data_IF_228909905448
#
_entry.id   IF_228909905448
#
_cell.length_a   1.000
_cell.length_b   1.000
_cell.length_c   1.000
_cell.angle_alpha   90.00
_cell.angle_beta   90.00
_cell.angle_gamma   90.00
#
_symmetry.space_group_name_H-M   'P 1'
#
loop_
_entity.id
_entity.type
_entity.pdbx_description
1 polymer ?
#
# COMPACT_ATOMS: atom_id res chain seq x y z
N UNK A 1 5.99 -5.20 24.20
CA UNK A 1 7.39 -6.06 24.20
C UNK A 1 8.01 -5.38 25.20
N UNK A 2 9.15 -6.06 25.87
CA UNK A 2 9.91 -5.06 26.79
C UNK A 2 11.09 -4.89 25.68
N UNK A 3 11.44 -3.31 25.73
CA UNK A 3 13.04 -2.63 24.95
C UNK A 3 14.07 -3.56 25.48
N UNK A 4 14.50 -4.11 24.20
CA UNK A 4 15.85 -4.35 24.12
C UNK A 4 17.00 -3.26 24.40
N UNK A 5 17.47 -4.06 25.72
CA UNK A 5 18.89 -3.27 26.07
C UNK A 5 20.30 -3.09 24.99
N UNK A 6 19.88 -1.94 24.65
CA UNK A 6 21.15 -1.69 24.19
C UNK A 6 22.53 -2.17 24.53
N UNK A 7 22.84 -2.52 23.20
CA UNK A 7 24.43 -2.95 23.37
C UNK A 7 25.52 -2.34 23.56
N UNK A 8 26.84 -2.43 24.33
CA UNK A 8 27.81 -1.49 24.59
C UNK A 8 28.07 -1.42 23.39
N UNK A 9 28.88 -0.22 23.70
CA UNK A 9 29.52 0.41 22.28
C UNK A 9 30.77 -0.97 21.22
N UNK A 10 31.26 -1.85 22.42
CA UNK A 10 32.62 -2.68 21.81
C UNK A 10 31.82 -3.85 21.27
N UNK A 11 30.31 -4.01 22.37
CA UNK A 11 29.65 -5.23 21.46
C UNK A 11 29.51 -4.62 20.10
N UNK A 12 28.32 -3.63 20.04
CA UNK A 12 27.85 -3.45 18.67
C UNK A 12 29.10 -3.31 17.54
N UNK A 13 30.08 -3.10 18.14
CA UNK A 13 31.38 -3.01 16.74
C UNK A 13 31.80 -4.50 16.70
N UNK A 14 31.65 -5.36 17.64
CA UNK A 14 32.15 -6.83 17.22
C UNK A 14 31.04 -7.34 16.85
N UNK A 15 30.06 -6.88 16.92
CA UNK A 15 28.86 -7.50 16.29
C UNK A 15 28.76 -6.99 14.65
N UNK A 16 28.50 -5.99 14.37
CA UNK A 16 28.99 -5.33 13.29
C UNK A 16 30.02 -6.05 12.12
N UNK A 17 31.02 -6.22 13.05
CA UNK A 17 32.25 -6.61 12.16
C UNK A 17 32.02 -8.45 12.15
N UNK A 18 31.23 -8.74 12.95
CA UNK A 18 31.28 -10.48 12.23
C UNK A 18 29.87 -10.52 11.29
N UNK A 19 29.37 -9.41 10.46
CA UNK A 19 28.16 -9.72 9.83
C UNK A 19 28.89 -10.41 8.67
N UNK A 20 27.89 -10.78 7.72
CA UNK A 20 28.66 -10.78 6.26
C UNK A 20 29.13 -9.08 5.49
N UNK A 21 29.82 -9.54 4.53
CA UNK A 21 30.58 -8.34 4.15
C UNK A 21 29.90 -7.27 3.48
N UNK A 22 28.64 -7.76 2.86
CA UNK A 22 27.83 -6.91 2.17
C UNK A 22 26.84 -6.17 3.14
N UNK A 23 26.17 -6.98 4.08
CA UNK A 23 25.48 -6.51 5.55
C UNK A 23 26.32 -5.61 6.32
N UNK A 24 27.40 -5.98 6.44
CA UNK A 24 28.63 -4.87 7.04
C UNK A 24 28.87 -3.63 6.27
N UNK A 25 28.98 -3.73 4.67
CA UNK A 25 29.11 -2.29 4.14
C UNK A 25 27.82 -1.66 4.50
N UNK A 26 26.49 -2.20 4.60
CA UNK A 26 24.98 -1.56 4.43
C UNK A 26 25.28 -1.01 5.71
N UNK A 27 25.56 -1.59 6.66
CA UNK A 27 25.34 -1.30 8.24
C UNK A 27 25.86 0.19 8.39
N UNK A 28 27.46 -0.38 8.09
CA UNK A 28 28.12 1.04 8.22
C UNK A 28 28.12 2.32 7.52
N UNK A 29 27.76 2.30 6.01
CA UNK A 29 26.92 3.15 5.69
C UNK A 29 25.87 3.89 6.23
N UNK A 30 24.86 3.30 6.96
CA UNK A 30 23.53 3.73 7.67
C UNK A 30 23.85 4.43 8.95
N UNK A 31 24.94 3.71 9.44
CA UNK A 31 25.20 4.02 10.92
C UNK A 31 26.24 5.32 10.89
N UNK A 32 27.45 5.69 9.60
CA UNK A 32 27.53 6.87 9.49
C UNK A 32 26.74 7.94 8.29
N UNK A 33 25.60 7.32 8.50
CA UNK A 33 25.01 8.67 7.98
C UNK A 33 24.98 8.70 5.90
N UNK A 34 26.09 8.35 5.29
CA UNK A 34 26.23 8.57 4.47
C UNK A 34 24.95 8.94 2.93
N UNK A 35 25.05 10.54 3.19
CA UNK A 35 23.51 10.75 2.34
C UNK A 35 23.49 10.23 0.59
N UNK A 36 24.42 9.74 0.38
CA UNK A 36 24.15 9.08 -1.31
C UNK A 36 23.57 7.93 -0.70
N UNK A 37 24.28 6.96 0.10
CA UNK A 37 23.16 5.51 0.40
C UNK A 37 21.71 6.19 0.91
N UNK A 38 21.48 7.17 1.98
CA UNK A 38 20.00 7.03 2.18
C UNK A 38 18.99 7.60 1.41
N UNK A 39 19.72 8.40 0.42
CA UNK A 39 18.78 8.64 -1.06
C UNK A 39 18.93 7.66 -1.71
N UNK A 40 19.14 6.45 -1.92
CA UNK A 40 19.03 5.32 -2.69
C UNK A 40 19.07 3.59 -1.86
N UNK A 41 18.73 3.98 -0.99
CA UNK A 41 17.92 3.07 0.08
C UNK A 41 16.95 2.01 -0.65
N UNK A 42 17.22 0.63 -1.02
CA UNK A 42 16.27 0.03 -1.38
C UNK A 42 15.39 -0.76 -0.35
N UNK A 43 14.13 -1.59 -0.15
CA UNK A 43 13.34 -2.25 0.67
C UNK A 43 14.37 -3.29 1.02
N UNK A 44 14.92 -3.81 0.37
CA UNK A 44 15.92 -4.92 0.75
C UNK A 44 17.12 -4.30 2.34
N UNK A 45 17.70 -3.72 1.78
CA UNK A 45 18.62 -2.72 2.64
C UNK A 45 17.90 -2.23 3.70
N UNK A 46 16.47 -1.75 3.36
CA UNK A 46 16.17 -1.48 4.88
C UNK A 46 15.40 -2.45 5.57
N UNK A 47 15.51 -3.19 5.30
CA UNK A 47 14.74 -4.34 6.35
C UNK A 47 15.79 -5.17 6.64
N UNK A 48 17.15 -5.11 6.18
CA UNK A 48 18.70 -5.36 6.70
C UNK A 48 18.92 -4.85 7.60
N UNK A 49 18.71 -3.23 7.62
CA UNK A 49 19.13 -2.50 8.94
C UNK A 49 18.04 -2.64 9.76
N UNK A 50 17.07 -2.80 9.59
CA UNK A 50 15.95 -2.91 10.53
C UNK A 50 16.14 -4.30 11.27
N UNK A 51 16.44 -5.28 10.72
CA UNK A 51 17.04 -6.17 11.71
C UNK A 51 17.52 -6.15 12.45
N UNK A 52 19.08 -5.95 11.92
CA UNK A 52 20.64 -5.75 12.64
C UNK A 52 19.98 -4.46 14.07
N UNK A 53 19.39 -3.28 13.57
CA UNK A 53 19.33 -1.93 14.97
C UNK A 53 18.13 -2.69 15.84
N UNK A 54 16.87 -3.62 15.72
CA UNK A 54 16.59 -4.74 16.37
C UNK A 54 17.52 -5.39 17.40
N UNK A 55 18.96 -6.10 16.34
CA UNK A 55 19.64 -7.09 17.04
C UNK A 55 20.70 -6.42 18.25
N UNK A 56 21.05 -4.99 17.49
CA UNK A 56 22.01 -4.22 18.66
C UNK A 56 21.27 -3.04 19.89
N UNK A 57 19.66 -3.56 19.55
CA UNK A 57 18.70 -2.74 21.05
C UNK A 57 18.79 -1.46 20.56
N UNK A 58 18.73 -0.96 19.04
CA UNK A 58 18.74 0.35 18.66
C UNK A 58 17.47 0.64 18.29
N UNK A 59 16.54 -0.47 18.05
CA UNK A 59 15.51 -0.43 17.34
C UNK A 59 14.26 -1.91 18.14
N UNK A 60 13.43 -1.26 18.08
CA UNK A 60 12.03 -2.35 18.58
C UNK A 60 11.85 -3.32 17.74
N UNK A 61 11.68 -4.51 17.72
CA UNK A 61 11.46 -5.58 16.87
C UNK A 61 9.95 -5.32 16.51
N UNK A 62 9.82 -4.62 15.29
CA UNK A 62 8.12 -4.96 14.95
C UNK A 62 7.46 -6.32 14.89
N UNK A 63 6.22 -6.19 15.37
CA UNK A 63 5.28 -7.01 15.80
C UNK A 63 5.41 -8.01 13.85
N UNK A 64 5.35 -9.13 13.68
CA UNK A 64 5.16 -9.59 12.40
C UNK A 64 4.36 -11.10 12.58
N UNK A 65 3.31 -11.10 11.75
CA UNK A 65 2.42 -11.74 11.66
C UNK A 65 2.84 -13.34 10.24
N UNK A 66 2.59 -14.04 10.95
CA UNK A 66 2.53 -15.16 9.27
C UNK A 66 1.23 -14.70 8.71
N UNK A 67 1.08 -15.33 6.91
CA UNK A 67 -0.37 -15.33 6.58
C UNK A 67 -1.80 -15.75 7.10
N UNK A 68 -1.12 -16.87 7.79
CA UNK A 68 -1.84 -17.31 8.32
C UNK A 68 -3.05 -16.37 10.11
N UNK A 69 -1.99 -16.05 10.58
CA UNK A 69 -2.22 -15.00 11.32
C UNK A 69 -3.21 -13.65 11.20
N UNK A 70 -2.17 -13.35 9.89
CA UNK A 70 -3.31 -12.20 8.97
C UNK A 70 -4.42 -12.43 8.43
N UNK A 71 -4.50 -13.71 7.96
CA UNK A 71 -6.11 -13.99 7.36
C UNK A 71 -7.05 -14.24 8.50
N UNK A 72 -6.42 -15.13 9.96
CA UNK A 72 -7.33 -15.07 11.14
C UNK A 72 -7.99 -13.51 11.64
N UNK A 73 -6.56 -12.52 11.56
CA UNK A 73 -7.28 -11.51 12.09
C UNK A 73 -8.22 -10.51 11.67
N UNK A 74 -8.02 -11.26 10.25
CA UNK A 74 -9.26 -10.38 8.90
C UNK A 74 -10.43 -10.66 9.21
N UNK A 75 -10.51 -12.01 9.57
CA UNK A 75 -11.90 -12.78 9.48
C UNK A 75 -12.45 -12.56 11.17
N UNK A 76 -11.53 -12.48 12.10
CA UNK A 76 -12.20 -11.64 13.39
C UNK A 76 -12.98 -10.16 13.18
N UNK A 77 -12.91 -9.39 12.23
CA UNK A 77 -13.15 -8.41 12.31
C UNK A 77 -14.49 -8.84 10.85
N UNK A 78 -14.68 -9.71 10.53
CA UNK A 78 -16.10 -9.84 9.32
C UNK A 78 -15.72 -10.03 7.89
N UNK A 79 -13.68 -9.86 7.44
CA UNK A 79 -13.70 -9.58 6.02
C UNK A 79 -12.50 -10.62 5.73
N UNK A 80 -13.02 -11.49 5.14
CA UNK A 80 -11.90 -12.80 3.94
C UNK A 80 -10.71 -12.26 3.61
N UNK A 81 -10.09 -12.88 3.63
CA UNK A 81 -8.73 -12.21 2.98
C UNK A 81 -8.63 -13.56 2.35
N UNK A 82 -7.45 -13.60 1.52
CA UNK A 82 -6.20 -14.21 0.70
C UNK A 82 -5.02 -13.79 0.26
N UNK A 83 -4.08 -14.50 0.45
CA UNK A 83 -2.64 -14.04 0.23
C UNK A 83 -2.75 -14.07 -1.39
N UNK A 84 -1.89 -12.29 -2.06
CA UNK A 84 -1.82 -11.96 -3.05
C UNK A 84 -0.72 -13.58 -3.70
N UNK A 85 -1.27 -14.08 -5.07
CA UNK A 85 -0.90 -14.44 -6.22
C UNK A 85 0.60 -13.95 -6.69
N UNK A 86 2.02 -14.39 -6.57
CA UNK A 86 3.17 -12.78 -7.14
C UNK A 86 3.47 -12.12 -6.21
N UNK A 87 3.16 -12.01 -4.65
CA UNK A 87 3.61 -11.20 -3.78
C UNK A 87 4.90 -11.08 -3.98
N UNK A 88 5.80 -10.12 -3.36
CA UNK A 88 6.81 -9.40 -3.62
C UNK A 88 7.32 -8.96 -2.48
N UNK A 89 8.85 -8.76 -1.52
CA UNK A 89 9.28 -7.92 -0.84
C UNK A 89 8.63 -6.77 -0.25
N UNK A 90 8.02 -6.03 -1.09
CA UNK A 90 7.20 -4.67 -1.34
C UNK A 90 5.74 -4.61 -1.26
N UNK A 91 5.37 -6.09 -1.20
CA UNK A 91 4.00 -5.89 -0.54
C UNK A 91 3.87 -7.12 0.03
N UNK A 92 4.68 -7.48 0.76
CA UNK A 92 4.78 -8.72 1.68
C UNK A 92 3.72 -8.77 3.07
N UNK A 93 3.51 -7.98 3.26
CA UNK A 93 1.82 -7.78 4.42
C UNK A 93 0.34 -7.73 3.47
N UNK A 94 0.68 -7.39 2.10
CA UNK A 94 -0.23 -7.33 1.81
C UNK A 94 -1.25 -7.79 1.25
N UNK A 95 -2.42 -8.26 2.09
CA UNK A 95 -3.78 -9.32 1.37
C UNK A 95 -5.12 -8.91 1.18
N UNK A 96 -5.50 -9.86 0.12
CA UNK A 96 -6.84 -9.91 -0.96
C UNK A 96 -7.92 -9.91 -0.16
N UNK A 97 -8.90 -8.70 -0.33
CA UNK A 97 -10.23 -8.97 0.26
C UNK A 97 -11.11 -8.95 -1.27
N UNK A 98 -11.49 -9.80 -1.82
CA UNK A 98 -12.28 -9.84 -3.46
C UNK A 98 -13.85 -9.41 -3.25
N UNK A 99 -13.82 -8.31 -3.60
CA UNK A 99 -15.49 -8.24 -4.14
C UNK A 99 -15.70 -7.70 -5.45
N UNK A 100 -16.73 -8.32 -5.93
CA UNK A 100 -17.55 -8.56 -7.17
C UNK A 100 -16.35 -9.04 -8.17
N UNK A 101 -15.74 -9.30 -8.03
CA UNK A 101 -14.26 -9.78 -8.71
C UNK A 101 -12.92 -8.84 -9.02
N UNK A 102 -13.23 -8.24 -8.14
CA UNK A 102 -11.89 -6.90 -7.67
C UNK A 102 -11.24 -7.40 -6.44
N UNK A 103 -9.35 -7.32 -6.96
CA UNK A 103 -9.02 -8.08 -5.84
C UNK A 103 -8.34 -6.63 -4.69
N UNK A 104 -9.55 -6.20 -3.56
CA UNK A 104 -8.79 -5.04 -3.02
C UNK A 104 -8.04 -5.60 -1.83
N UNK A 105 -7.19 -4.69 -1.66
CA UNK A 105 -5.68 -5.07 -0.87
C UNK A 105 -6.32 -4.70 0.13
N UNK A 106 -5.86 -5.03 1.20
CA UNK A 106 -5.38 -4.39 2.84
C UNK A 106 -4.35 -4.49 3.17
N UNK A 107 -3.76 -3.67 3.89
CA UNK A 107 -2.64 -3.87 4.93
C UNK A 107 -2.73 -4.89 5.69
N UNK A 108 -1.44 -5.01 6.15
CA UNK A 108 -1.19 -5.34 7.93
C UNK A 108 -1.28 -4.44 8.64
N UNK A 109 -2.42 -4.51 9.82
CA UNK A 109 -2.47 -3.23 10.72
C UNK A 109 -1.35 -3.84 12.05
N UNK A 110 -0.64 -3.41 11.95
CA UNK A 110 0.47 -3.35 13.03
C UNK A 110 0.41 -2.40 14.34
N UNK A 111 -0.03 -1.82 14.58
CA UNK A 111 -0.99 -0.84 15.21
C UNK A 111 -1.92 -1.55 16.28
N UNK A 112 -2.58 -2.50 16.01
CA UNK A 112 -3.85 -3.82 16.25
C UNK A 112 -2.68 -4.77 17.50
N UNK A 113 -1.90 -4.81 17.00
CA UNK A 113 -0.24 -5.82 16.99
C UNK A 113 0.28 -5.81 18.51
N UNK A 114 0.81 -4.31 18.12
CA UNK A 114 1.33 -3.42 19.34
C UNK A 114 0.76 -2.86 20.35
N UNK A 115 -0.22 -1.71 20.14
CA UNK A 115 -1.21 -1.25 20.74
C UNK A 115 -2.83 -1.90 21.56
N UNK A 116 -3.03 -3.03 20.63
CA UNK A 116 -4.24 -3.50 20.74
C UNK A 116 -5.79 -2.72 20.19
N UNK A 117 -4.98 -2.12 19.43
CA UNK A 117 -5.96 -0.69 19.33
C UNK A 117 -6.61 -1.09 17.61
N UNK A 118 -7.99 -1.18 17.68
CA UNK A 118 -9.30 -2.11 16.68
C UNK A 118 -9.05 -0.77 16.28
N UNK A 119 -8.99 0.43 15.84
CA UNK A 119 -9.79 1.60 16.17
C UNK A 119 -9.11 1.88 14.09
N UNK A 120 -7.99 1.68 14.13
CA UNK A 120 -7.49 1.59 12.65
C UNK A 120 -8.10 0.33 11.87
N UNK A 121 -8.18 -0.90 12.00
CA UNK A 121 -8.72 -1.84 11.32
C UNK A 121 -10.32 -1.79 11.02
N UNK A 122 -11.34 -1.80 12.10
CA UNK A 122 -12.72 -0.91 12.23
C UNK A 122 -12.83 -0.33 11.13
N UNK A 123 -11.64 1.42 11.20
CA UNK A 123 -11.78 1.86 10.42
C UNK A 123 -11.54 2.37 9.25
N UNK A 124 -10.28 1.03 8.22
CA UNK A 124 -10.12 0.47 7.53
C UNK A 124 -11.34 -0.41 6.61
N UNK A 125 -12.09 -1.13 7.10
CA UNK A 125 -13.19 -2.10 6.88
C UNK A 125 -14.83 -0.86 6.68
N UNK A 126 -14.84 -0.12 7.10
CA UNK A 126 -15.53 1.09 6.75
C UNK A 126 -15.24 2.25 5.81
N UNK A 127 -14.13 2.28 5.53
CA UNK A 127 -13.69 2.97 4.26
C UNK A 127 -13.88 2.54 2.95
N UNK A 128 -13.73 0.68 3.60
CA UNK A 128 -13.50 -0.15 1.69
C UNK A 128 -15.12 -0.20 1.87
N UNK A 129 -15.85 -0.40 2.82
CA UNK A 129 -17.71 -0.61 2.36
C UNK A 129 -17.87 0.40 1.73
N UNK A 130 -17.91 1.77 2.32
CA UNK A 130 -18.63 2.90 1.61
C UNK A 130 -17.96 3.22 0.21
N UNK A 131 -16.57 3.26 0.18
CA UNK A 131 -16.50 3.11 -1.36
C UNK A 131 -16.99 1.53 -1.83
N UNK A 132 -17.07 0.85 -1.60
CA UNK A 132 -17.52 -0.73 -2.82
C UNK A 132 -19.14 -0.16 -2.43
N UNK A 133 -20.06 0.42 -1.49
CA UNK A 133 -21.25 0.73 -1.80
C UNK A 133 -21.58 2.11 -3.09
N UNK A 134 -20.49 3.17 -2.85
CA UNK A 134 -20.84 4.30 -3.60
C UNK A 134 -20.21 4.00 -5.07
N UNK A 135 -19.13 3.30 -5.06
CA UNK A 135 -18.31 3.36 -6.26
C UNK A 135 -17.64 1.95 -6.79
N UNK A 136 -18.42 1.34 -6.61
CA UNK A 136 -17.87 -0.70 -7.20
C UNK A 136 -17.80 -0.80 -8.80
N UNK A 137 -18.68 0.27 -9.36
CA UNK A 137 -19.13 0.03 -10.66
C UNK A 137 -17.80 1.10 -11.16
N UNK A 138 -17.81 1.96 -10.68
CA UNK A 138 -17.00 2.99 -12.08
C UNK A 138 -15.30 2.34 -11.54
N UNK A 139 -15.01 1.65 -10.27
CA UNK A 139 -13.30 1.03 -9.92
C UNK A 139 -13.31 -0.05 -10.40
N UNK A 140 -14.25 -0.68 -10.81
CA UNK A 140 -14.14 -2.27 -11.58
C UNK A 140 -14.07 -1.79 -12.76
N UNK A 141 -14.98 -0.98 -13.77
CA UNK A 141 -14.91 -0.59 -14.86
C UNK A 141 -13.29 -0.10 -14.74
N UNK A 142 -12.66 0.60 -14.30
CA UNK A 142 -10.80 1.10 -14.73
C UNK A 142 -10.42 -0.09 -14.16
N UNK A 143 -10.47 -0.69 -13.56
CA UNK A 143 -9.78 -2.31 -12.75
C UNK A 143 -9.89 -3.17 -14.30
N UNK A 144 -10.96 -3.39 -14.67
CA UNK A 144 -11.05 -3.62 -16.32
C UNK A 144 -10.56 -3.41 -17.65
N UNK A 145 -10.45 -1.85 -17.49
CA UNK A 145 -9.59 -1.44 -18.28
C UNK A 145 -7.75 -1.88 -18.07
N UNK A 146 -7.51 -2.06 -17.18
CA UNK A 146 -6.03 -2.14 -16.37
C UNK A 146 -6.20 -3.61 -16.75
N UNK A 147 -6.72 -4.45 -16.60
CA UNK A 147 -6.66 -5.51 -17.05
C UNK A 147 -6.25 -6.12 -18.68
N UNK A 148 -6.67 -5.21 -19.22
CA UNK A 148 -6.97 -5.44 -20.76
C UNK A 148 -5.49 -4.68 -21.26
N UNK A 149 -4.93 -4.02 -20.29
CA UNK A 149 -3.42 -3.83 -20.68
C UNK A 149 -2.33 -5.12 -20.99
N UNK A 150 -2.86 -6.11 -20.00
CA UNK A 150 -1.81 -7.40 -20.17
C UNK A 150 -0.56 -7.30 -19.49
N UNK A 151 -0.41 -6.44 -18.34
CA UNK A 151 1.04 -5.86 -17.78
C UNK A 151 0.88 -6.83 -16.22
N UNK A 152 0.02 -7.71 -15.99
CA UNK A 152 0.08 -8.28 -14.57
C UNK A 152 -1.41 -8.55 -13.86
N UNK A 153 -1.67 -9.47 -13.10
CA UNK A 153 -2.42 -9.67 -11.93
C UNK A 153 -2.50 -7.90 -11.18
N UNK A 154 -3.50 -6.76 -11.61
CA UNK A 154 -3.72 -5.23 -11.27
C UNK A 154 -4.40 -5.56 -9.38
N UNK A 155 -4.13 -4.95 -8.67
CA UNK A 155 -4.79 -4.21 -7.70
C UNK A 155 -5.28 -3.30 -7.15
N UNK A 156 -6.11 -3.71 -6.51
CA UNK A 156 -6.50 -2.11 -6.20
C UNK A 156 -7.15 -1.95 -4.83
N UNK A 157 -5.94 -1.28 -3.99
CA UNK A 157 -5.70 -0.12 -3.07
C UNK A 157 -6.58 0.95 -2.55
N UNK A 158 -7.70 0.85 -1.33
CA UNK A 158 -8.18 2.38 -0.55
C UNK A 158 -6.83 3.00 0.16
N UNK A 159 -6.70 4.04 0.00
CA UNK A 159 -6.37 4.99 0.42
C UNK A 159 -6.53 5.29 2.11
N UNK A 160 -5.39 6.09 2.76
CA UNK A 160 -6.26 6.56 3.55
C UNK A 160 -6.90 7.75 3.87
N UNK A 161 -6.77 8.22 2.90
CA UNK A 161 -8.08 9.24 2.33
C UNK A 161 -9.61 8.67 1.70
N UNK A 162 -10.33 9.10 2.50
CA UNK A 162 -11.99 8.37 2.05
C UNK A 162 -11.56 8.41 0.18
N UNK A 163 -11.15 9.29 -0.61
CA UNK A 163 -11.36 9.72 -1.82
C UNK A 163 -10.65 8.63 -2.74
N UNK A 164 -9.46 8.21 -2.60
CA UNK A 164 -8.27 7.70 -3.37
C UNK A 164 -8.03 6.29 -3.25
N UNK A 165 -8.53 5.87 -4.15
CA UNK A 165 -8.31 4.71 -4.79
C UNK A 165 -7.05 4.33 -5.76
N UNK A 166 -6.35 3.32 -4.94
CA UNK A 166 -4.76 3.04 -5.94
C UNK A 166 -5.03 1.56 -6.72
N UNK A 167 -4.55 1.94 -7.87
CA UNK A 167 -3.98 0.54 -8.85
C UNK A 167 -2.81 0.82 -8.80
N UNK A 168 -2.67 -0.91 -8.84
CA UNK A 168 -0.87 -1.11 -9.56
C UNK A 168 -0.84 -2.75 -9.71
N UNK A 169 0.23 -3.36 -10.02
CA UNK A 169 0.84 -4.31 -10.19
C UNK A 169 2.06 -4.87 -9.17
N UNK A 170 2.89 -5.78 -9.23
CA UNK A 170 3.78 -6.59 -8.57
C UNK A 170 4.94 -5.28 -8.08
N UNK A 171 4.99 -4.27 -9.37
CA UNK A 171 5.89 -2.94 -9.50
C UNK A 171 5.70 -1.68 -8.62
N UNK A 172 4.43 -1.66 -8.06
CA UNK A 172 3.62 -0.80 -7.21
C UNK A 172 2.80 -0.14 -7.80
N UNK A 173 2.05 0.65 -6.98
CA UNK A 173 0.34 1.72 -8.01
C UNK A 173 1.22 2.21 -9.17
N UNK A 174 0.36 2.47 -10.40
CA UNK A 174 0.69 3.07 -11.49
C UNK A 174 -0.51 3.90 -11.70
N UNK A 175 -1.36 3.92 -11.36
CA UNK A 175 -2.65 5.22 -10.87
C UNK A 175 -3.29 5.57 -10.01
N UNK A 176 -4.20 6.52 -9.76
CA UNK A 176 -4.39 7.05 -8.29
C UNK A 176 -5.81 7.36 -8.83
N UNK A 177 -6.96 6.70 -8.64
CA UNK A 177 -8.24 7.42 -8.84
C UNK A 177 -9.05 8.56 -8.04
N UNK A 178 -9.24 9.55 -8.22
CA UNK A 178 -10.01 10.33 -7.06
C UNK A 178 -11.73 10.59 -7.36
N UNK A 179 -11.46 10.19 -6.37
CA UNK A 179 -13.34 10.25 -5.96
C UNK A 179 -13.82 11.53 -5.12
N UNK A 180 -14.52 12.25 -5.98
CA UNK A 180 -15.56 13.59 -5.48
C UNK A 180 -16.46 13.21 -4.82
N UNK A 181 -16.33 13.16 -3.05
CA UNK A 181 -17.15 12.88 -2.43
C UNK A 181 -18.56 13.75 -2.31
N UNK A 182 -19.60 12.65 -1.98
CA UNK A 182 -20.65 13.32 -2.27
C UNK A 182 -21.09 14.31 -0.31
N UNK A 183 -21.42 15.49 -0.47
CA UNK A 183 -21.71 15.92 0.71
C UNK A 183 -22.90 14.94 0.89
N UNK A 184 -22.92 15.07 2.16
CA UNK A 184 -23.42 13.95 2.97
C UNK A 184 -25.60 13.92 2.77
N UNK A 185 -25.79 13.26 1.70
CA UNK A 185 -27.51 12.94 1.79
C UNK A 185 -28.26 12.11 2.30
N UNK A 186 -28.90 12.41 2.75
CA UNK A 186 -29.36 11.49 3.84
C UNK A 186 -30.51 10.33 3.32
N UNK A 187 -30.27 10.62 1.74
CA UNK A 187 -30.87 9.97 0.52
C UNK A 187 -29.84 9.07 -0.21
N UNK A 188 -29.99 7.31 0.21
CA UNK A 188 -28.93 6.84 -0.63
C UNK A 188 -29.22 6.34 -1.81
N UNK A 189 -30.33 6.78 -2.67
CA UNK A 189 -30.81 6.60 -3.78
C UNK A 189 -30.66 7.87 -4.84
N UNK A 190 -30.20 9.03 -4.52
CA UNK A 190 -30.70 9.93 -4.73
C UNK A 190 -29.14 10.05 -4.87
N UNK A 191 -28.32 10.23 -4.33
CA UNK A 191 -26.64 9.66 -4.30
C UNK A 191 -26.00 9.14 -5.32
N UNK A 192 -26.94 7.73 -4.97
CA UNK A 192 -26.25 7.20 -6.22
C UNK A 192 -26.05 7.18 -7.75
N UNK A 193 -27.55 8.35 -8.65
CA UNK A 193 -27.81 8.76 -9.28
C UNK A 193 -26.82 10.08 -9.71
N UNK A 194 -26.44 10.56 -7.91
CA UNK A 194 -25.75 12.00 -8.07
C UNK A 194 -24.05 11.32 -8.42
N UNK A 195 -23.75 10.59 -8.21
CA UNK A 195 -22.29 9.56 -8.25
C UNK A 195 -21.91 9.73 -9.46
N UNK A 196 -23.33 9.01 -10.89
CA UNK A 196 -22.87 8.65 -11.99
C UNK A 196 -23.05 9.68 -12.50
N UNK A 197 -23.43 11.33 -12.32
CA UNK A 197 -22.91 12.42 -13.11
C UNK A 197 -21.28 13.23 -12.77
N UNK A 198 -20.82 12.56 -11.54
CA UNK A 198 -19.37 13.50 -11.39
C UNK A 198 -18.42 13.12 -12.04
N UNK A 199 -17.44 13.95 -12.24
CA UNK A 199 -16.61 13.88 -13.03
C UNK A 199 -15.13 13.59 -11.69
N UNK A 200 -14.85 11.94 -11.96
CA UNK A 200 -13.58 11.26 -11.41
C UNK A 200 -12.67 11.47 -12.17
N UNK A 201 -11.72 11.66 -10.98
CA UNK A 201 -10.41 12.12 -11.67
C UNK A 201 -9.09 10.75 -11.55
N UNK A 202 -8.89 10.09 -12.93
CA UNK A 202 -7.65 9.37 -12.57
C UNK A 202 -6.43 9.91 -13.06
N UNK A 203 -5.64 9.60 -12.63
CA UNK A 203 -4.21 10.30 -12.05
C UNK A 203 -2.95 9.20 -12.46
N UNK A 204 -2.26 9.20 -13.54
CA UNK A 204 -1.85 7.91 -13.88
C UNK A 204 -0.12 8.62 -13.57
N UNK A 205 0.62 7.76 -12.36
CA UNK A 205 1.78 7.50 -11.86
C UNK A 205 3.14 8.22 -13.49
N UNK A 206 3.40 9.24 -13.44
CA UNK A 206 3.86 9.85 -14.41
C UNK A 206 5.56 8.43 -14.56
N UNK A 207 6.37 8.11 -13.66
CA UNK A 207 7.22 7.56 -13.91
C UNK A 207 6.89 6.05 -14.72
N UNK A 208 5.94 5.01 -14.33
CA UNK A 208 5.01 4.37 -14.70
C UNK A 208 4.22 4.59 -15.61
N UNK A 209 4.16 6.00 -15.78
CA UNK A 209 2.94 6.15 -17.03
C UNK A 209 2.62 5.11 -18.49
N UNK A 210 1.57 4.73 -18.43
CA UNK A 210 1.21 3.93 -19.57
C UNK A 210 0.40 4.81 -20.62
N UNK A 211 0.73 5.24 -21.80
CA UNK A 211 0.21 6.11 -22.66
C UNK A 211 -1.21 5.30 -23.09
N UNK A 212 -1.29 4.44 -22.94
CA UNK A 212 -2.53 3.41 -23.01
C UNK A 212 -3.90 4.13 -22.68
N UNK A 213 -3.67 4.55 -20.65
CA UNK A 213 -4.39 5.41 -20.54
C UNK A 213 -5.10 6.69 -20.34
N UNK A 214 -4.11 7.39 -21.51
CA UNK A 214 -4.91 8.24 -22.34
C UNK A 214 -5.72 7.83 -23.39
N UNK A 215 -6.11 6.76 -23.34
CA UNK A 215 -7.34 6.03 -24.55
C UNK A 215 -8.46 5.36 -23.46
N UNK A 216 -8.41 5.53 -22.45
CA UNK A 216 -9.41 5.35 -21.31
C UNK A 216 -10.80 6.19 -21.67
N UNK A 217 -11.85 5.69 -22.18
CA UNK A 217 -12.70 6.38 -22.61
C UNK A 217 -14.17 5.83 -21.36
N UNK A 218 -14.23 6.39 -19.87
CA UNK A 218 -15.06 6.16 -19.00
C UNK A 218 -15.94 7.07 -18.90
N UNK A 219 -17.41 6.81 -18.84
CA UNK A 219 -17.96 7.66 -18.67
C UNK A 219 -18.00 7.88 -17.24
N UNK A 220 -18.20 9.45 -16.63
CA UNK A 220 -17.88 9.89 -15.32
C UNK A 220 -16.32 10.04 -14.71
N UNK A 221 -15.26 9.59 -15.61
CA UNK A 221 -14.08 9.54 -15.54
C UNK A 221 -13.59 10.33 -16.32
N UNK A 222 -12.72 11.07 -16.00
CA UNK A 222 -11.53 11.60 -16.66
C UNK A 222 -10.21 11.77 -16.31
N UNK A 223 -8.99 11.30 -17.44
CA UNK A 223 -7.59 10.79 -17.06
C UNK A 223 -6.93 12.46 -17.00
N UNK A 224 -6.13 12.47 -16.03
CA UNK A 224 -5.50 13.46 -15.38
C UNK A 224 -3.82 13.73 -15.41
N UNK A 225 -3.43 14.47 -16.48
CA UNK A 225 -2.14 14.29 -16.56
C UNK A 225 -1.40 15.52 -16.04
N UNK A 226 -0.85 15.28 -14.78
CA UNK A 226 0.30 16.13 -13.86
C UNK A 226 1.69 15.87 -14.95
N UNK A 227 2.27 17.14 -15.33
CA UNK A 227 3.74 17.12 -15.41
C UNK A 227 4.19 17.18 -17.26
N UNK A 228 2.87 17.63 -17.79
CA UNK A 228 3.30 18.06 -19.26
C UNK A 228 4.01 19.25 -18.69
N UNK A 229 5.40 19.47 -18.74
CA UNK A 229 6.26 21.04 -19.76
C UNK A 229 5.49 20.91 -20.82
N UNK A 230 5.00 22.30 -21.26
CA UNK A 230 4.67 22.38 -22.74
C UNK A 230 5.99 21.77 -23.61
N UNK A 231 5.95 20.98 -24.13
CA UNK A 231 6.37 20.72 -25.68
C UNK A 231 6.78 22.21 -26.20
N UNK A 232 8.14 22.29 -26.69
CA UNK A 232 8.76 23.63 -27.27
C UNK A 232 7.71 24.41 -28.50
#
# INVERSE_FOLDING_TARGET
>A
MPQATPMSKEDQLAYIMALPQDEMLIMARYLTRDPKFLESVDVRAAKLIEKHLVELGLAEAQPSQTDDERISMWADYGLKVSVPQGRCEFSDSLMLAEHGGVPYCVDEHSDLIRHGDSYSIERSIINRQGLIDGYHDTIKSVYNYCLSLGKGPAWVMVGTAPEQVFFGYDQGYFAILYLEIPQASLDPEAQHGKINKRKHSLVPQYEKHEPLFERLKLPGVKVSLFGRSPSP
#
